data_IF_122797445867
#
_entry.id   IF_122797445867
#
_cell.length_a   1.000
_cell.length_b   1.000
_cell.length_c   1.000
_cell.angle_alpha   90.00
_cell.angle_beta   90.00
_cell.angle_gamma   90.00
#
_symmetry.space_group_name_H-M   'P 1'
#
loop_
_entity.id
_entity.type
_entity.pdbx_description
1 polymer ?
#
# COMPACT_ATOMS: atom_id res chain seq x y z
N UNK A 1 -5.14 -22.28 -7.45
CA UNK A 1 -5.21 -21.58 -6.07
C UNK A 1 -5.64 -20.28 -6.14
N UNK A 2 -6.41 -19.86 -4.75
CA UNK A 2 -6.46 -18.48 -4.68
C UNK A 2 -5.17 -17.72 -4.76
N UNK A 3 -4.53 -16.88 -5.15
CA UNK A 3 -3.28 -16.06 -5.03
C UNK A 3 -3.99 -14.71 -3.77
N UNK A 4 -3.49 -15.16 -2.57
CA UNK A 4 -3.85 -13.62 -1.98
C UNK A 4 -2.49 -12.57 -2.01
N UNK A 5 -3.22 -11.80 -2.02
CA UNK A 5 -1.83 -10.28 -2.34
C UNK A 5 -2.00 -9.54 -1.27
N UNK A 6 -0.65 -9.26 -1.01
CA UNK A 6 -0.75 -8.00 -0.16
C UNK A 6 -0.33 -6.70 -0.56
N UNK A 7 -0.72 -5.34 -0.34
CA UNK A 7 -0.40 -3.91 -1.69
C UNK A 7 -0.42 -3.14 -0.25
N UNK A 8 0.60 -1.76 -0.98
CA UNK A 8 0.77 -0.86 -0.27
C UNK A 8 0.19 0.39 -0.81
N UNK A 9 -0.82 1.68 -0.23
CA UNK A 9 -1.15 2.66 -1.05
C UNK A 9 -0.02 3.62 -0.78
N UNK A 10 0.64 4.40 -1.62
CA UNK A 10 0.68 5.91 -1.06
C UNK A 10 0.01 6.72 -1.55
N UNK A 11 -0.98 7.42 -0.59
CA UNK A 11 -1.88 8.61 -0.77
C UNK A 11 -1.13 9.89 -1.11
N UNK A 12 -1.49 11.19 -1.69
CA UNK A 12 -0.90 12.39 -1.61
C UNK A 12 -0.94 13.20 -0.15
N UNK A 13 -1.21 12.40 0.16
CA UNK A 13 -1.06 13.24 1.79
C UNK A 13 -0.28 12.71 2.74
N UNK A 14 0.84 12.13 1.94
CA UNK A 14 2.45 11.10 2.53
C UNK A 14 1.49 10.07 3.56
N UNK A 15 0.34 9.30 3.70
CA UNK A 15 -0.16 8.22 4.28
C UNK A 15 0.29 6.80 3.53
N UNK A 16 0.78 6.12 4.53
CA UNK A 16 0.74 4.65 3.85
C UNK A 16 0.17 4.24 4.02
N UNK A 17 -1.24 3.64 3.00
CA UNK A 17 -2.19 2.50 3.13
C UNK A 17 -2.07 0.41 3.11
N UNK A 18 -1.64 0.29 3.94
CA UNK A 18 -1.75 -1.48 3.38
C UNK A 18 -2.87 -1.92 3.76
N UNK A 19 -3.18 -2.85 2.66
CA UNK A 19 -4.45 -3.98 2.58
C UNK A 19 -4.15 -5.19 2.01
N UNK A 20 -5.03 -6.12 2.22
CA UNK A 20 -4.78 -7.38 1.00
C UNK A 20 -6.17 -7.57 0.53
N UNK A 21 -5.86 -7.68 -1.02
CA UNK A 21 -6.60 -8.53 -1.72
C UNK A 21 -6.75 -9.79 -2.31
N UNK A 22 -7.43 -10.47 -2.74
CA UNK A 22 -7.33 -11.79 -4.10
C UNK A 22 -7.44 -11.41 -5.41
N UNK A 23 -7.35 -10.01 -6.04
CA UNK A 23 -7.09 -9.60 -7.44
C UNK A 23 -6.55 -8.09 -7.04
N UNK A 24 -5.43 -7.80 -7.79
CA UNK A 24 -5.03 -6.53 -7.53
C UNK A 24 -5.88 -6.04 -8.71
N UNK A 25 -5.63 -6.82 -9.97
CA UNK A 25 -5.99 -6.18 -10.99
C UNK A 25 -7.72 -5.85 -11.51
N UNK A 26 -8.23 -6.48 -10.68
CA UNK A 26 -9.74 -5.80 -10.75
C UNK A 26 -9.87 -4.92 -9.97
N UNK A 27 -9.12 -4.85 -8.70
CA UNK A 27 -9.72 -3.87 -7.98
C UNK A 27 -9.31 -2.13 -8.08
N UNK A 28 -7.91 -2.82 -8.73
CA UNK A 28 -7.28 -1.84 -9.45
C UNK A 28 -8.26 -1.04 -10.66
N UNK A 29 -8.33 -1.72 -11.56
CA UNK A 29 -9.39 -1.62 -12.54
C UNK A 29 -10.75 -0.58 -12.11
N UNK A 30 -11.27 -1.47 -10.84
CA UNK A 30 -13.09 -0.92 -10.22
C UNK A 30 -12.24 0.59 -9.62
N UNK A 31 -11.20 0.92 -9.34
CA UNK A 31 -10.63 1.94 -8.69
C UNK A 31 -10.59 2.91 -9.88
N UNK A 32 -9.84 2.27 -10.77
CA UNK A 32 -10.05 3.66 -11.89
C UNK A 32 -10.90 3.90 -12.73
N UNK A 33 -11.63 2.60 -13.13
CA UNK A 33 -13.33 2.90 -13.90
C UNK A 33 -14.19 3.69 -12.81
N UNK A 34 -13.83 3.97 -11.41
CA UNK A 34 -14.89 4.19 -10.71
C UNK A 34 -16.21 3.86 -10.32
N UNK A 35 -16.66 3.04 -11.07
CA UNK A 35 -17.56 1.79 -10.47
C UNK A 35 -17.95 1.27 -9.59
N UNK A 36 -17.15 1.43 -8.38
CA UNK A 36 -17.30 0.67 -7.47
C UNK A 36 -18.15 1.19 -5.96
N UNK A 37 -17.98 2.51 -5.71
CA UNK A 37 -18.76 3.26 -4.60
C UNK A 37 -19.22 4.68 -5.15
N UNK A 38 -20.39 4.65 -4.56
CA UNK A 38 -20.37 6.50 -4.36
C UNK A 38 -19.73 6.75 -3.93
N UNK A 39 -18.42 6.75 -3.06
CA UNK A 39 -17.56 7.35 -2.64
C UNK A 39 -16.55 7.61 -2.89
N UNK A 40 -16.02 7.16 -4.11
CA UNK A 40 -14.57 7.36 -4.94
C UNK A 40 -14.57 8.34 -6.09
N UNK A 41 -15.87 9.36 -6.26
CA UNK A 41 -16.20 10.35 -7.35
C UNK A 41 -15.38 11.49 -6.49
N UNK A 42 -14.55 11.27 -5.40
CA UNK A 42 -13.90 12.42 -5.14
C UNK A 42 -12.05 13.00 -6.07
N UNK A 43 -12.13 13.26 -6.79
CA UNK A 43 -10.88 13.16 -7.56
C UNK A 43 -10.37 14.10 -6.44
N UNK A 44 -10.45 14.27 -5.60
CA UNK A 44 -9.49 15.84 -4.89
C UNK A 44 -8.45 14.92 -3.75
N UNK A 45 -8.58 13.57 -4.08
CA UNK A 45 -7.68 12.43 -3.34
C UNK A 45 -6.62 11.37 -3.90
N UNK A 46 -6.56 12.34 -5.54
CA UNK A 46 -5.55 11.37 -6.42
C UNK A 46 -4.56 11.92 -6.63
N UNK A 47 -2.58 11.37 -6.93
CA UNK A 47 -2.94 9.72 -7.03
C UNK A 47 -3.25 9.13 -5.65
N UNK A 48 -3.70 7.96 -5.75
CA UNK A 48 -3.15 6.42 -4.88
C UNK A 48 -2.52 5.61 -5.88
N UNK A 49 -1.52 5.65 -5.81
CA UNK A 49 -0.58 4.71 -5.78
C UNK A 49 -0.32 3.24 -5.09
N UNK A 50 -0.61 2.15 -5.91
CA UNK A 50 0.17 1.14 -5.42
C UNK A 50 1.57 1.24 -5.68
N UNK A 51 2.63 1.30 -4.23
CA UNK A 51 3.66 1.23 -4.78
C UNK A 51 4.93 -0.09 -4.24
N UNK A 52 3.84 -0.85 -3.53
CA UNK A 52 4.16 -2.14 -3.46
C UNK A 52 3.37 -2.81 -3.54
N UNK A 53 3.04 -4.67 -4.03
CA UNK A 53 2.62 -5.40 -3.87
C UNK A 53 3.08 -6.49 -3.94
N UNK A 54 3.09 -7.51 -2.67
CA UNK A 54 3.40 -8.94 -2.50
C UNK A 54 2.33 -9.92 -2.70
N UNK A 55 2.52 -11.20 -3.30
CA UNK A 55 2.26 -12.87 -3.75
C UNK A 55 2.25 -13.63 -2.42
N UNK A 56 1.16 -13.95 -2.14
CA UNK A 56 1.40 -14.67 -1.22
C UNK A 56 0.42 -16.26 -1.50
N UNK A 57 0.90 -17.33 -1.51
CA UNK A 57 0.04 -18.76 -1.70
C UNK A 57 -1.14 -18.70 -0.68
N UNK A 58 -1.33 -18.48 0.03
CA UNK A 58 -1.97 -18.36 1.47
C UNK A 58 -3.03 -17.38 2.21
N UNK A 59 -3.93 -17.28 2.67
CA UNK A 59 -4.41 -16.07 3.50
C UNK A 59 -3.24 -15.93 4.47
N UNK A 60 -2.84 -16.66 5.49
CA UNK A 60 -2.06 -17.10 6.73
C UNK A 60 -1.17 -15.90 6.42
N UNK A 61 -0.27 -16.34 5.29
CA UNK A 61 1.03 -15.78 5.32
C UNK A 61 0.74 -14.09 4.82
N UNK A 62 -0.22 -13.69 4.23
CA UNK A 62 -0.68 -12.24 3.77
C UNK A 62 -1.19 -11.58 4.77
N UNK A 63 -1.86 -12.34 5.76
CA UNK A 63 -2.35 -11.62 7.55
C UNK A 63 -1.47 -11.65 8.03
N UNK A 64 -0.41 -12.37 8.12
CA UNK A 64 0.54 -12.40 8.85
C UNK A 64 1.53 -10.87 8.67
N UNK A 65 1.72 -11.14 7.13
CA UNK A 65 2.64 -9.92 6.52
C UNK A 65 2.25 -8.67 7.01
N UNK A 66 0.27 -8.99 6.87
CA UNK A 66 -0.52 -7.31 6.94
C UNK A 66 0.08 -6.94 8.64
N UNK A 67 -0.28 -7.75 9.30
CA UNK A 67 -0.23 -7.79 10.53
C UNK A 67 1.45 -7.01 10.85
N UNK A 68 2.13 -7.87 10.60
CA UNK A 68 3.58 -7.15 10.75
C UNK A 68 3.94 -5.68 10.32
N UNK A 69 3.11 -5.36 9.04
CA UNK A 69 2.95 -3.99 8.06
C UNK A 69 2.22 -2.98 9.17
N UNK A 70 1.20 -3.11 10.12
CA UNK A 70 0.27 -2.66 10.56
C UNK A 70 1.20 -2.20 11.80
N UNK A 71 1.73 -2.95 12.65
CA UNK A 71 2.73 -3.08 13.78
C UNK A 71 3.89 -1.81 13.51
N UNK A 72 4.61 -1.83 12.22
CA UNK A 72 5.71 -0.95 11.85
C UNK A 72 5.58 0.31 12.27
N UNK A 73 6.20 1.23 12.48
CA UNK A 73 6.11 2.61 13.19
C UNK A 73 6.56 2.95 11.31
N UNK A 74 6.20 4.77 10.48
CA UNK A 74 6.03 5.21 9.72
C UNK A 74 7.58 4.91 9.33
N UNK A 75 8.65 5.03 9.95
CA UNK A 75 10.18 4.88 9.93
C UNK A 75 10.02 3.06 9.33
N UNK A 76 9.91 2.33 9.78
CA UNK A 76 9.90 0.83 9.35
C UNK A 76 9.19 0.94 7.87
N UNK A 77 7.91 1.21 8.15
CA UNK A 77 7.31 0.87 6.66
C UNK A 77 8.15 1.60 5.82
N UNK A 78 8.87 3.05 5.75
CA UNK A 78 9.64 3.54 4.53
C UNK A 78 10.94 2.31 4.45
N UNK A 79 11.55 2.30 5.80
CA UNK A 79 12.64 0.51 5.47
C UNK A 79 12.22 -0.30 4.76
N UNK A 80 10.76 -0.54 5.23
CA UNK A 80 10.78 -1.77 4.39
C UNK A 80 10.76 -1.83 2.98
N UNK A 81 10.20 -0.35 2.49
CA UNK A 81 9.39 -0.13 1.39
C UNK A 81 10.97 0.07 0.48
N UNK A 82 12.39 0.54 1.39
CA UNK A 82 13.63 0.63 0.41
C UNK A 82 14.50 -0.52 0.45
N UNK A 83 14.46 -1.52 1.06
CA UNK A 83 14.64 -2.90 1.34
C UNK A 83 14.29 -3.66 0.12
N UNK A 84 12.89 -3.34 -0.24
CA UNK A 84 12.77 -3.55 -1.33
C UNK A 84 12.60 -2.76 -2.99
N UNK A 85 13.93 -2.12 -2.96
CA UNK A 85 13.87 -1.07 -3.57
C UNK A 85 12.82 -0.16 -3.98
N UNK A 86 11.83 0.32 -3.56
CA UNK A 86 10.85 1.29 -3.76
C UNK A 86 11.19 2.60 -3.01
N UNK A 87 11.53 3.35 -3.65
CA UNK A 87 12.17 5.11 -3.54
C UNK A 87 11.06 5.82 -3.55
N UNK A 88 10.80 6.58 -1.99
CA UNK A 88 9.92 6.78 -1.86
C UNK A 88 10.35 8.50 -1.71
N UNK A 89 10.07 9.12 -2.81
CA UNK A 89 10.76 10.33 -3.51
C UNK A 89 10.59 11.83 -2.05
N UNK A 90 10.00 11.26 -1.30
CA UNK A 90 9.36 13.00 -0.54
C UNK A 90 9.64 12.66 0.98
N UNK A 91 10.07 11.12 1.46
CA UNK A 91 9.78 10.94 2.81
C UNK A 91 11.36 10.53 3.40
N UNK A 92 12.23 10.40 2.51
CA UNK A 92 14.03 10.19 3.83
C UNK A 92 14.33 11.85 4.00
N UNK A 93 13.78 13.33 4.15
CA UNK A 93 14.62 14.17 4.20
C UNK A 93 13.87 14.62 5.19
N UNK A 94 12.62 14.27 5.77
CA UNK A 94 11.90 15.34 7.28
C UNK A 94 12.09 14.35 7.89
N UNK A 95 12.40 12.89 8.08
CA UNK A 95 12.40 12.17 9.38
C UNK A 95 13.74 11.50 9.98
N UNK A 96 15.15 11.91 8.95
CA UNK A 96 16.29 11.77 9.71
C UNK A 96 16.78 13.08 9.91
N UNK A 97 15.85 13.85 10.15
CA UNK A 97 16.33 15.21 11.43
C UNK A 97 16.43 15.19 12.47
N UNK A 98 15.32 13.99 12.97
CA UNK A 98 14.96 14.44 14.47
C UNK A 98 15.35 13.10 15.34
N UNK A 99 16.69 13.37 15.35
CA UNK A 99 17.33 12.42 16.65
C UNK A 99 18.39 13.41 17.71
#
# INVERSE_FOLDING_TARGET
MPKHYFYVLFCADETLYAGYTVNLNRREQEHNMGAGAKYTSLAKRRPVKIIYSEEYATRSAAMQREAAFKQLSRLEKIMFLQDHNINLPFVILSDMVKS
#
